data_IF_006907010525
#
_entry.id   IF_006907010525
#
_cell.length_a   1.000
_cell.length_b   1.000
_cell.length_c   1.000
_cell.angle_alpha   90.00
_cell.angle_beta   90.00
_cell.angle_gamma   90.00
#
_symmetry.space_group_name_H-M   'P 1'
#
loop_
_entity.id
_entity.type
_entity.pdbx_description
1 polymer ?
#
# COMPACT_ATOMS: atom_id res chain seq x y z
N UNK A 1 33.33 -0.03 -50.33
CA UNK A 1 34.28 -1.14 -49.57
C UNK A 1 33.73 -1.52 -48.49
N UNK A 2 32.50 -2.28 -48.58
CA UNK A 2 32.05 -3.18 -47.10
C UNK A 2 32.74 -3.98 -46.17
N UNK A 3 33.33 -3.50 -45.44
CA UNK A 3 34.10 -3.93 -43.97
C UNK A 3 33.32 -5.03 -43.60
N UNK A 4 33.59 -6.40 -44.09
CA UNK A 4 32.43 -7.33 -43.64
C UNK A 4 33.31 -7.46 -41.86
N UNK A 5 32.49 -7.28 -41.19
CA UNK A 5 32.88 -7.44 -39.95
C UNK A 5 32.94 -8.38 -39.38
N UNK A 6 33.96 -9.03 -38.63
CA UNK A 6 34.15 -10.43 -38.22
C UNK A 6 33.19 -10.86 -37.74
N UNK A 7 33.16 -12.36 -37.69
CA UNK A 7 31.85 -13.25 -37.38
C UNK A 7 31.98 -12.98 -35.31
N UNK A 8 33.12 -12.76 -35.21
CA UNK A 8 33.63 -12.65 -33.76
C UNK A 8 33.25 -11.42 -33.31
N UNK A 9 33.05 -10.08 -33.72
CA UNK A 9 32.45 -8.44 -34.14
C UNK A 9 31.32 -9.48 -33.72
N UNK A 10 30.26 -9.81 -34.49
CA UNK A 10 28.95 -9.52 -35.16
C UNK A 10 28.26 -10.24 -33.81
N UNK A 11 28.97 -11.57 -33.08
CA UNK A 11 28.58 -11.91 -31.84
C UNK A 11 28.91 -11.84 -30.45
N UNK A 12 29.66 -10.57 -30.71
CA UNK A 12 30.54 -9.70 -29.73
C UNK A 12 29.08 -8.61 -29.45
N UNK A 13 28.55 -8.37 -30.46
CA UNK A 13 27.40 -7.03 -30.59
C UNK A 13 26.31 -7.96 -29.99
N UNK A 14 25.98 -9.43 -30.49
CA UNK A 14 24.33 -9.65 -30.06
C UNK A 14 24.81 -10.11 -28.72
N UNK A 15 25.91 -10.43 -28.29
CA UNK A 15 25.56 -10.84 -26.60
C UNK A 15 25.56 -9.84 -25.87
N UNK A 16 26.28 -8.37 -26.48
CA UNK A 16 25.91 -7.21 -25.85
C UNK A 16 24.63 -6.82 -25.09
N UNK A 17 23.97 -6.75 -27.17
CA UNK A 17 22.29 -6.39 -27.49
C UNK A 17 21.62 -7.13 -26.07
N UNK A 18 22.07 -8.32 -26.21
CA UNK A 18 21.11 -9.59 -25.77
C UNK A 18 21.27 -9.04 -23.75
N UNK A 19 22.40 -8.89 -23.19
CA UNK A 19 22.85 -8.08 -22.14
C UNK A 19 22.29 -7.07 -21.32
N UNK A 20 22.01 -5.96 -22.42
CA UNK A 20 21.55 -4.87 -21.91
C UNK A 20 19.86 -4.77 -22.09
N UNK A 21 19.11 -5.73 -23.14
CA UNK A 21 17.49 -6.16 -22.98
C UNK A 21 17.20 -6.28 -21.64
N UNK A 22 18.31 -7.51 -21.47
CA UNK A 22 18.28 -8.01 -20.17
C UNK A 22 17.60 -6.57 -18.97
N UNK A 23 18.83 -6.44 -18.67
CA UNK A 23 19.26 -5.17 -18.01
C UNK A 23 17.62 -4.16 -17.97
N UNK A 24 17.46 -3.49 -19.10
CA UNK A 24 16.31 -2.85 -19.05
C UNK A 24 14.93 -3.35 -18.55
N UNK A 25 14.92 -4.69 -18.80
CA UNK A 25 14.17 -5.21 -18.24
C UNK A 25 13.54 -5.69 -16.62
N UNK A 26 15.16 -5.60 -16.51
CA UNK A 26 15.63 -5.95 -14.65
C UNK A 26 14.99 -4.61 -13.99
N UNK A 27 15.47 -3.30 -14.62
CA UNK A 27 15.12 -2.16 -13.80
C UNK A 27 13.36 -1.78 -14.38
N UNK A 28 13.06 -1.93 -15.06
CA UNK A 28 11.36 -1.59 -15.82
C UNK A 28 10.68 -2.24 -14.36
N UNK A 29 11.27 -3.92 -14.21
CA UNK A 29 10.81 -4.36 -12.92
C UNK A 29 10.39 -3.97 -11.44
N UNK A 30 11.72 -3.79 -10.85
CA UNK A 30 12.43 -2.42 -10.04
C UNK A 30 11.43 -1.61 -9.89
N UNK A 31 11.49 -0.72 -10.93
CA UNK A 31 10.76 0.63 -11.08
C UNK A 31 9.34 0.42 -10.89
N UNK A 32 8.33 -0.63 -11.56
CA UNK A 32 7.43 -0.84 -10.99
C UNK A 32 7.09 -1.42 -9.71
N UNK A 33 7.72 -2.13 -9.09
CA UNK A 33 7.77 -2.69 -7.57
C UNK A 33 7.86 -1.40 -6.84
N UNK A 34 8.82 -0.78 -7.18
CA UNK A 34 9.03 0.93 -5.80
C UNK A 34 7.62 1.17 -6.49
N UNK A 35 6.66 1.94 -7.23
CA UNK A 35 5.55 2.61 -7.97
C UNK A 35 4.48 2.00 -6.86
N UNK A 36 4.60 0.52 -6.93
CA UNK A 36 3.81 -0.50 -6.03
C UNK A 36 4.09 -0.03 -4.37
N UNK A 37 4.85 -0.43 -3.92
CA UNK A 37 5.06 0.07 -2.54
C UNK A 37 5.08 1.42 -2.02
N UNK A 38 5.51 2.07 -2.92
CA UNK A 38 5.08 3.29 -2.77
C UNK A 38 3.71 3.87 -2.70
N UNK A 39 2.77 3.26 -3.40
CA UNK A 39 0.92 3.53 -3.56
C UNK A 39 0.40 3.03 -2.37
N UNK A 40 1.00 2.01 -1.97
CA UNK A 40 0.49 0.71 -1.08
C UNK A 40 0.75 1.37 0.17
N UNK A 41 1.93 2.12 0.44
CA UNK A 41 2.21 3.55 1.39
C UNK A 41 1.23 4.10 1.35
N UNK A 42 1.33 4.91 0.46
CA UNK A 42 0.59 6.28 0.33
C UNK A 42 -1.03 5.61 0.60
N UNK A 43 -1.63 4.88 0.37
CA UNK A 43 -2.80 4.42 0.56
C UNK A 43 -3.57 3.93 1.86
N UNK A 44 -2.07 3.59 2.48
CA UNK A 44 -2.04 3.52 4.04
C UNK A 44 -2.19 5.10 4.88
N UNK A 45 -3.37 5.51 4.34
CA UNK A 45 -3.79 6.74 5.31
C UNK A 45 -4.61 6.44 6.56
N UNK A 46 -3.58 6.55 7.80
CA UNK A 46 -4.14 6.10 9.01
C UNK A 46 -5.39 7.03 9.55
N UNK A 47 -5.34 8.20 8.95
CA UNK A 47 -6.63 9.34 8.80
C UNK A 47 -7.54 9.40 7.92
N UNK A 48 -8.35 7.92 7.58
CA UNK A 48 -9.16 8.37 7.20
C UNK A 48 -10.51 8.81 7.41
N UNK A 49 -11.10 9.70 7.33
CA UNK A 49 -12.07 10.60 8.54
C UNK A 49 -13.30 10.00 9.02
N UNK A 50 -13.67 8.83 8.15
CA UNK A 50 -14.31 8.29 8.31
C UNK A 50 -13.81 6.64 9.45
N UNK A 51 -13.19 6.88 9.66
CA UNK A 51 -12.02 5.79 10.80
C UNK A 51 -11.99 6.91 11.90
N UNK A 52 -11.23 8.00 12.22
CA UNK A 52 -11.12 9.21 12.96
C UNK A 52 -12.81 9.39 14.01
N UNK A 53 -13.70 9.63 13.07
CA UNK A 53 -15.35 9.55 13.53
C UNK A 53 -15.82 8.69 14.00
N UNK A 54 -15.19 6.89 14.10
CA UNK A 54 -15.37 5.89 14.65
C UNK A 54 -14.82 5.58 16.08
N UNK A 55 -13.76 6.48 15.88
CA UNK A 55 -12.52 6.23 17.24
C UNK A 55 -13.43 6.86 18.59
N UNK A 56 -13.66 5.91 19.64
CA UNK A 56 -14.44 6.19 20.75
C UNK A 56 -14.01 7.35 21.74
N UNK A 57 -12.80 8.11 21.22
CA UNK A 57 -12.23 9.12 22.05
C UNK A 57 -11.63 8.63 23.35
N UNK A 58 -10.67 9.81 23.92
CA UNK A 58 -10.15 9.39 25.46
C UNK A 58 -11.75 9.42 26.40
N UNK A 59 -10.90 8.35 26.84
CA UNK A 59 -11.76 7.68 28.45
C UNK A 59 -12.71 8.58 29.20
N UNK A 60 -12.21 9.86 29.48
CA UNK A 60 -12.76 11.12 30.08
C UNK A 60 -14.04 11.09 29.37
N UNK A 61 -14.02 11.59 27.77
CA UNK A 61 -15.29 11.90 26.63
C UNK A 61 -16.03 10.52 26.42
N UNK A 62 -15.60 9.41 27.04
CA UNK A 62 -16.24 8.31 26.92
C UNK A 62 -17.28 7.81 28.18
N UNK A 63 -16.67 8.35 29.34
CA UNK A 63 -17.18 8.04 30.35
C UNK A 63 -18.43 9.29 30.34
N UNK A 64 -18.14 10.44 30.32
CA UNK A 64 -19.39 11.63 30.34
C UNK A 64 -20.29 11.41 29.11
N UNK A 65 -19.73 10.73 28.45
CA UNK A 65 -21.04 10.24 27.25
C UNK A 65 -21.92 9.07 27.79
N UNK A 66 -21.46 8.51 28.63
CA UNK A 66 -22.10 7.06 29.62
C UNK A 66 -23.05 7.70 30.17
N UNK A 67 -22.43 8.76 31.49
CA UNK A 67 -23.21 9.05 31.86
C UNK A 67 -24.29 10.32 31.65
N UNK A 68 -24.06 11.04 30.74
CA UNK A 68 -25.07 12.16 29.87
C UNK A 68 -26.33 11.13 29.81
N UNK A 69 -26.05 9.83 29.15
CA UNK A 69 -26.99 9.03 28.42
C UNK A 69 -27.19 8.15 29.39
N UNK A 70 -27.24 8.43 30.92
CA UNK A 70 -28.08 7.53 31.60
C UNK A 70 -28.18 5.53 31.63
N UNK A 71 -26.79 5.10 30.46
CA UNK A 71 -26.38 4.12 30.42
C UNK A 71 -25.34 3.19 31.98
N UNK A 72 -26.03 3.28 32.59
CA UNK A 72 -25.07 2.79 34.59
C UNK A 72 -24.87 1.20 33.99
N UNK A 73 -25.39 0.63 32.61
CA UNK A 73 -25.03 -0.89 32.98
C UNK A 73 -23.81 -1.30 31.12
N UNK A 74 -22.61 -1.21 31.58
CA UNK A 74 -21.84 -1.56 30.06
C UNK A 74 -22.55 -2.66 29.22
N UNK A 75 -23.41 -3.86 29.83
CA UNK A 75 -23.72 -4.57 29.58
C UNK A 75 -25.26 -4.50 28.34
N UNK A 76 -26.34 -3.07 28.88
CA UNK A 76 -27.35 -2.95 27.86
C UNK A 76 -26.39 -2.32 26.97
N UNK A 77 -25.98 -1.10 26.85
CA UNK A 77 -25.22 -0.31 25.42
C UNK A 77 -24.52 -1.28 24.95
N UNK A 78 -23.81 -1.97 25.31
CA UNK A 78 -23.42 -3.13 24.01
C UNK A 78 -24.68 -3.64 23.17
N UNK A 79 -25.36 -4.24 24.12
CA UNK A 79 -26.46 -5.14 23.48
C UNK A 79 -27.36 -4.14 22.50
N UNK A 80 -27.40 -2.85 22.82
CA UNK A 80 -28.17 -1.78 22.14
C UNK A 80 -27.68 -1.54 20.89
N UNK A 81 -26.36 -1.96 20.33
CA UNK A 81 -25.73 -2.17 18.96
C UNK A 81 -26.62 -2.91 18.01
N UNK A 82 -27.10 -2.25 17.58
CA UNK A 82 -28.26 -3.60 16.67
C UNK A 82 -27.65 -4.80 16.48
N UNK A 83 -28.37 -6.11 16.33
CA UNK A 83 -27.73 -7.52 15.66
C UNK A 83 -27.66 -7.45 14.62
N UNK A 84 -27.55 -6.11 13.55
CA UNK A 84 -27.68 -6.68 12.37
C UNK A 84 -26.26 -7.07 11.83
N UNK A 85 -26.76 -8.28 11.23
CA UNK A 85 -26.34 -9.37 10.41
C UNK A 85 -26.69 -8.51 9.25
#
# INVERSE_FOLDING_TARGET
>A
MDEKTSFTSEIGRILRESRDVNNDLVDNKLRLAVALAIKLHISRNPEDMADIGRMTGPAFAQDHRRMRFGTNNLIQSRNSRSTWR
#
